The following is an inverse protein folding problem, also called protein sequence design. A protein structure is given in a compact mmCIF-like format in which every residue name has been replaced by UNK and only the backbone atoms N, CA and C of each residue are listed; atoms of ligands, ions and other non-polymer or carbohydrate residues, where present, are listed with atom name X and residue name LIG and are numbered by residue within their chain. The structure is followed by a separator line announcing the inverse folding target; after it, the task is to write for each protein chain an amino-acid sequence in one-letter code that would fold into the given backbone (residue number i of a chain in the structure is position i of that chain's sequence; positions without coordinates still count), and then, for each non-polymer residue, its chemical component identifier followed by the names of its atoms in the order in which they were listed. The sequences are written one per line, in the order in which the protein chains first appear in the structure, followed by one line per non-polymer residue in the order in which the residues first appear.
data_IF_027634771113
#
_entry.id   IF_027634771113
#
_cell.length_a   1.000
_cell.length_b   1.000
_cell.length_c   1.000
_cell.angle_alpha   90.00
_cell.angle_beta   90.00
_cell.angle_gamma   90.00
#
_symmetry.space_group_name_H-M   'P 1'
#
loop_
_entity.id
_entity.type
_entity.pdbx_description
1 polymer ?
#
# COMPACT_ATOMS: atom_id res chain seq x y z
N UNK A 1 49.65 -0.62 -13.38
CA UNK A 1 48.57 -0.93 -14.24
C UNK A 1 47.06 -1.20 -13.13
N UNK A 2 46.62 -0.44 -13.30
CA UNK A 2 45.13 -0.36 -12.70
C UNK A 2 43.90 -1.50 -12.85
N UNK A 3 43.73 -1.86 -12.27
CA UNK A 3 43.12 -3.11 -11.28
C UNK A 3 41.34 -2.99 -12.17
N UNK A 4 41.16 -3.06 -13.14
CA UNK A 4 39.78 -2.77 -13.68
C UNK A 4 38.32 -3.41 -12.85
N UNK A 5 38.14 -2.70 -11.34
CA UNK A 5 36.91 -3.59 -11.49
C UNK A 5 35.44 -3.29 -12.01
N UNK A 6 35.44 -4.81 -12.31
CA UNK A 6 34.38 -5.05 -12.73
C UNK A 6 32.84 -5.17 -11.68
N UNK A 7 32.16 -4.05 -12.09
CA UNK A 7 31.26 -3.67 -11.33
C UNK A 7 30.10 -5.32 -12.00
N UNK A 8 29.54 -5.72 -11.20
CA UNK A 8 28.72 -6.94 -11.01
C UNK A 8 28.09 -6.42 -11.46
N UNK A 9 26.84 -6.25 -12.21
CA UNK A 9 25.82 -6.04 -12.80
C UNK A 9 24.74 -6.95 -12.20
N UNK A 10 24.01 -6.72 -10.54
CA UNK A 10 23.41 -7.52 -10.28
C UNK A 10 21.94 -8.03 -10.97
N UNK A 11 21.68 -8.83 -11.70
CA UNK A 11 20.30 -8.91 -12.57
C UNK A 11 19.66 -9.15 -11.81
N UNK A 12 18.22 -8.18 -11.92
CA UNK A 12 17.37 -8.01 -10.85
C UNK A 12 16.50 -9.70 -10.95
N UNK A 13 16.86 -10.94 -10.21
CA UNK A 13 16.06 -12.46 -10.38
C UNK A 13 14.25 -12.04 -10.20
N UNK A 14 13.59 -12.31 -11.77
CA UNK A 14 12.07 -12.04 -11.11
C UNK A 14 12.15 -13.57 -10.22
N UNK A 15 11.01 -13.43 -9.04
CA UNK A 15 10.21 -14.61 -8.31
C UNK A 15 9.08 -14.49 -9.02
N UNK A 16 8.63 -16.05 -9.15
CA UNK A 16 7.23 -16.22 -9.50
C UNK A 16 6.16 -17.05 -8.45
N UNK A 17 5.02 -15.66 -8.45
CA UNK A 17 3.68 -15.66 -7.44
C UNK A 17 2.77 -16.58 -8.15
N UNK A 18 2.36 -17.53 -7.41
CA UNK A 18 1.30 -18.31 -7.71
C UNK A 18 0.26 -18.43 -6.44
N UNK A 19 -1.51 -17.34 -7.37
CA UNK A 19 -1.96 -17.51 -6.58
C UNK A 19 -3.34 -18.07 -7.16
N UNK A 20 -4.49 -18.91 -5.98
CA UNK A 20 -5.34 -19.35 -6.52
C UNK A 20 -6.58 -18.49 -6.09
N UNK A 21 -7.70 -18.48 -6.86
CA UNK A 21 -9.12 -16.95 -6.45
C UNK A 21 -9.99 -17.96 -7.04
N UNK A 22 -11.23 -17.84 -6.48
CA UNK A 22 -12.43 -18.08 -6.89
C UNK A 22 -12.73 -17.69 -8.46
N UNK A 23 -13.85 -18.47 -8.90
CA UNK A 23 -13.92 -18.05 -10.71
C UNK A 23 -14.53 -16.61 -10.86
N UNK A 24 -15.38 -16.19 -9.92
CA UNK A 24 -16.57 -14.89 -9.64
C UNK A 24 -15.29 -13.80 -9.43
N UNK A 25 -14.45 -13.87 -7.99
CA UNK A 25 -13.25 -13.15 -8.27
C UNK A 25 -12.53 -12.70 -9.20
N UNK A 26 -11.51 -13.40 -10.27
CA UNK A 26 -11.30 -13.78 -11.33
C UNK A 26 -11.97 -13.20 -12.69
N UNK A 27 -13.39 -13.10 -12.65
CA UNK A 27 -13.67 -12.65 -13.49
C UNK A 27 -13.84 -11.08 -13.36
N UNK A 28 -14.39 -10.84 -11.86
CA UNK A 28 -13.94 -8.99 -11.80
C UNK A 28 -12.58 -8.66 -11.75
N UNK A 29 -11.79 -9.17 -11.71
CA UNK A 29 -10.34 -8.86 -12.52
C UNK A 29 -10.43 -8.58 -13.33
N UNK A 30 -10.97 -9.25 -14.20
CA UNK A 30 -10.78 -9.40 -15.46
C UNK A 30 -11.33 -8.19 -16.38
N UNK A 31 -12.27 -8.12 -15.81
CA UNK A 31 -13.53 -7.11 -15.81
C UNK A 31 -12.81 -5.59 -15.51
N UNK A 32 -11.77 -5.25 -14.87
CA UNK A 32 -11.36 -4.28 -14.02
C UNK A 32 -10.18 -3.93 -15.03
N UNK A 33 -9.17 -5.00 -16.06
CA UNK A 33 -8.08 -5.08 -16.37
C UNK A 33 -8.75 -4.26 -17.78
N UNK A 34 -9.57 -5.27 -18.52
CA UNK A 34 -10.27 -5.10 -19.78
C UNK A 34 -10.47 -3.09 -19.61
N UNK A 35 -11.40 -2.88 -19.06
CA UNK A 35 -11.78 -2.15 -19.19
C UNK A 35 -10.53 -0.73 -18.83
N UNK A 36 -9.77 -1.04 -18.09
CA UNK A 36 -8.29 -0.04 -17.55
C UNK A 36 -7.22 -0.65 -19.50
N UNK A 37 -7.38 -1.35 -20.36
CA UNK A 37 -6.18 -1.76 -21.55
C UNK A 37 -5.31 -2.30 -21.00
N UNK A 38 -5.31 -3.31 -19.82
CA UNK A 38 -4.03 -3.79 -19.62
C UNK A 38 -4.20 -5.39 -18.82
N UNK A 39 -3.39 -5.94 -18.64
CA UNK A 39 -3.56 -7.73 -18.46
C UNK A 39 -3.41 -7.73 -16.89
N UNK A 40 -4.62 -9.10 -16.59
CA UNK A 40 -4.93 -9.29 -15.41
C UNK A 40 -3.50 -9.07 -14.50
N UNK A 41 -2.28 -9.33 -15.10
CA UNK A 41 -1.27 -9.54 -14.37
C UNK A 41 -0.35 -8.16 -14.28
N UNK A 42 -0.49 -7.25 -14.89
CA UNK A 42 -0.06 -6.04 -14.80
C UNK A 42 -0.69 -5.32 -13.56
N UNK A 43 -2.44 -5.58 -13.92
CA UNK A 43 -2.57 -5.13 -12.21
C UNK A 43 -2.55 -5.67 -11.58
N UNK A 44 -2.55 -7.16 -11.22
CA UNK A 44 -1.93 -7.56 -10.06
C UNK A 44 -0.85 -7.30 -9.39
N UNK A 45 0.07 -6.66 -10.81
CA UNK A 45 1.53 -6.92 -10.14
C UNK A 45 1.56 -5.02 -9.74
N UNK A 46 0.74 -4.36 -10.02
CA UNK A 46 0.63 -2.54 -9.78
C UNK A 46 -0.23 -2.84 -8.38
N UNK A 47 -0.97 -3.80 -7.96
CA UNK A 47 -1.43 -3.54 -6.55
C UNK A 47 -0.95 -4.20 -5.42
N UNK A 48 -0.10 -5.53 -5.83
CA UNK A 48 0.80 -6.23 -4.96
C UNK A 48 2.13 -4.80 -4.85
N UNK A 49 2.52 -4.00 -5.42
CA UNK A 49 3.58 -2.89 -4.94
C UNK A 49 2.18 -1.87 -4.30
N UNK A 50 1.41 -1.31 -4.88
CA UNK A 50 1.05 -0.42 -4.33
C UNK A 50 0.64 -1.58 -2.69
N UNK A 51 0.24 -2.56 -2.62
CA UNK A 51 0.25 -3.27 -1.29
C UNK A 51 0.80 -3.23 0.27
N UNK A 52 2.58 -3.71 -0.76
CA UNK A 52 3.72 -3.72 -0.03
C UNK A 52 3.86 -2.44 0.51
N UNK A 53 3.55 -1.54 -0.09
CA UNK A 53 4.23 0.09 -0.22
C UNK A 53 3.14 0.68 0.91
N UNK A 54 2.16 0.55 1.21
CA UNK A 54 1.04 1.01 2.07
C UNK A 54 0.77 -0.18 3.11
N UNK A 55 0.97 -1.12 3.85
CA UNK A 55 1.00 -2.22 4.50
C UNK A 55 1.33 -1.90 6.09
N UNK A 56 0.83 -1.51 6.88
CA UNK A 56 1.11 -1.65 8.25
C UNK A 56 0.59 -3.01 8.97
N UNK A 57 1.55 -2.87 9.64
CA UNK A 57 1.14 -4.41 10.73
C UNK A 57 0.53 -4.18 12.18
N UNK A 58 -0.34 -4.47 12.62
CA UNK A 58 -1.02 -4.01 13.40
C UNK A 58 -2.32 -3.92 13.77
N UNK A 59 -2.95 -3.38 14.53
CA UNK A 59 -4.41 -2.74 14.46
C UNK A 59 -4.32 -1.38 14.28
N UNK A 60 -5.54 -0.54 13.23
CA UNK A 60 -5.74 0.45 13.41
C UNK A 60 -6.46 1.37 14.71
N UNK A 61 -5.87 2.01 15.23
CA UNK A 61 -6.59 2.95 15.90
C UNK A 61 -6.78 4.44 15.86
N UNK A 62 -8.14 4.63 16.00
CA UNK A 62 -8.44 5.80 15.28
C UNK A 62 -8.72 7.13 16.57
N UNK A 63 -8.26 7.39 16.32
CA UNK A 63 -8.96 9.02 17.71
C UNK A 63 -9.54 9.89 17.35
N UNK A 64 -10.49 9.80 17.61
CA UNK A 64 -11.76 10.83 17.22
C UNK A 64 -11.54 12.65 17.47
N UNK A 65 -10.55 12.41 18.22
CA UNK A 65 -10.11 14.05 18.45
C UNK A 65 -9.13 14.68 17.37
N UNK A 66 -8.54 14.25 17.20
CA UNK A 66 -7.55 14.70 16.66
C UNK A 66 -7.50 14.09 14.87
N UNK A 67 -8.09 12.92 14.97
CA UNK A 67 -8.29 12.13 12.83
C UNK A 67 -7.39 11.65 12.66
N UNK A 68 -6.52 11.46 13.76
CA UNK A 68 -4.65 10.67 13.29
C UNK A 68 -5.84 8.92 13.48
N UNK A 69 -4.96 8.23 12.44
CA UNK A 69 -4.37 6.76 12.71
C UNK A 69 -3.46 6.47 12.97
N UNK A 70 -3.29 5.99 14.54
CA UNK A 70 -2.09 5.11 15.31
C UNK A 70 -2.17 3.32 14.69
N UNK A 71 -1.46 3.11 15.23
CA UNK A 71 -1.21 1.29 15.36
C UNK A 71 -0.76 0.80 16.64
N UNK A 72 -1.62 -0.08 16.87
CA UNK A 72 -1.14 -1.18 17.58
C UNK A 72 -0.63 -2.33 17.55
N UNK A 73 0.82 -2.68 17.48
CA UNK A 73 1.04 -3.75 17.23
C UNK A 73 0.61 -5.21 17.67
N UNK A 74 0.08 -5.82 16.68
CA UNK A 74 -0.73 -7.49 16.60
C UNK A 74 -0.50 -8.24 15.77
N UNK A 75 0.29 -9.27 16.17
CA UNK A 75 0.51 -10.30 15.67
C UNK A 75 -0.96 -11.10 14.65
N UNK A 76 -0.76 -11.36 13.14
CA UNK A 76 -2.29 -11.73 12.40
C UNK A 76 -2.57 -10.91 12.16
N UNK A 77 -2.34 -9.41 12.35
CA UNK A 77 -3.45 -8.39 12.06
C UNK A 77 -2.43 -7.11 10.96
N UNK A 78 -3.09 -6.84 9.65
CA UNK A 78 -2.44 -6.39 9.34
C UNK A 78 -3.37 -4.98 8.47
N UNK A 79 -2.92 -3.59 8.02
CA UNK A 79 -3.70 -2.62 7.69
C UNK A 79 -3.37 -2.41 6.43
N UNK A 80 -3.66 -1.69 5.20
CA UNK A 80 -3.47 -1.20 3.94
C UNK A 80 -4.07 0.56 4.60
N UNK A 81 -2.87 1.66 4.52
CA UNK A 81 -3.74 3.07 4.37
C UNK A 81 -2.12 3.77 3.98
N UNK A 82 -2.91 5.04 3.98
CA UNK A 82 -2.00 6.22 3.62
C UNK A 82 -1.56 7.18 5.09
N UNK A 83 -0.55 7.42 5.77
CA UNK A 83 -0.16 8.20 7.16
C UNK A 83 -0.33 9.48 6.35
N UNK A 84 -1.12 10.27 7.81
CA UNK A 84 -0.80 11.63 7.87
C UNK A 84 0.23 12.22 7.25
N UNK A 85 0.01 13.29 6.78
CA UNK A 85 1.23 14.15 6.60
C UNK A 85 0.80 15.88 6.67
N UNK A 86 1.94 16.27 7.61
CA UNK A 86 1.98 18.18 7.68
C UNK A 86 2.71 18.10 5.99
N UNK A 87 2.07 19.10 5.28
CA UNK A 87 2.53 19.66 3.90
C UNK A 87 2.83 21.30 4.37
N UNK A 88 4.09 21.75 4.44
CA UNK A 88 4.49 22.46 4.39
C UNK A 88 3.98 23.89 3.52
N UNK A 89 4.26 25.09 3.26
CA UNK A 89 3.50 26.11 2.12
C UNK A 89 4.21 25.54 0.94
N UNK A 90 3.30 25.34 -0.08
CA UNK A 90 3.95 24.96 -1.50
C UNK A 90 3.99 26.95 -1.87
N UNK A 91 5.19 26.99 -2.48
CA UNK A 91 5.51 27.97 -3.27
C UNK A 91 5.60 27.61 -4.56
N UNK A 92 5.10 28.88 -5.44
CA UNK A 92 5.40 28.50 -7.18
C UNK A 92 6.40 29.52 -7.80
N UNK A 93 6.91 29.29 -8.57
CA UNK A 93 8.23 29.26 -9.77
C UNK A 93 8.83 31.01 -9.31
N UNK A 94 7.79 31.25 -8.93
CA UNK A 94 8.35 32.93 -8.21
C UNK A 94 8.51 33.22 -6.95
N UNK A 95 8.19 32.02 -5.91
CA UNK A 95 8.34 32.71 -4.59
C UNK A 95 6.70 32.90 -3.97
N UNK A 96 5.98 32.58 -4.56
CA UNK A 96 4.37 33.15 -4.30
C UNK A 96 3.80 31.92 -3.39
N UNK A 97 3.08 32.09 -2.17
CA UNK A 97 2.79 30.71 -1.68
C UNK A 97 1.23 30.48 -2.48
N UNK A 98 1.58 29.35 -3.32
CA UNK A 98 0.12 28.68 -3.85
C UNK A 98 -0.71 28.21 -2.71
N UNK A 99 -0.41 27.25 -1.59
CA UNK A 99 -1.38 26.89 -0.54
C UNK A 99 -0.38 27.22 0.38
N UNK A 100 -1.27 27.29 1.55
CA UNK A 100 -0.34 27.56 3.27
C UNK A 100 -0.68 26.10 3.41
N UNK A 101 0.00 25.99 4.94
CA UNK A 101 0.06 25.08 5.26
C UNK A 101 -0.91 24.41 5.72
N UNK A 102 -1.27 22.36 5.23
CA UNK A 102 -2.20 21.85 5.71
C UNK A 102 -2.33 20.92 6.46
N UNK A 103 -3.21 19.73 6.94
CA UNK A 103 -2.83 18.42 7.37
C UNK A 103 -3.92 17.59 6.61
N UNK A 104 -2.90 17.03 6.21
CA UNK A 104 -3.83 15.27 5.21
C UNK A 104 -3.87 14.65 6.26
N UNK A 105 -5.50 14.11 6.30
CA UNK A 105 -5.61 12.93 7.55
C UNK A 105 -5.18 11.76 6.82
N UNK A 106 -4.68 10.87 7.84
CA UNK A 106 -4.08 9.40 7.56
C UNK A 106 -5.21 8.66 7.47
N UNK A 107 -5.60 7.61 6.22
CA UNK A 107 -6.80 6.70 5.97
C UNK A 107 -6.33 5.57 6.00
N UNK A 108 -7.43 4.52 6.19
CA UNK A 108 -7.02 3.28 5.97
C UNK A 108 -8.25 2.99 5.21
N UNK A 109 -7.83 1.68 4.02
CA UNK A 109 -8.01 1.59 2.78
C UNK A 109 -9.07 0.41 3.51
N UNK A 110 -8.56 -0.80 4.19
CA UNK A 110 -8.77 -2.23 4.28
C UNK A 110 -7.78 -2.35 5.56
N UNK A 111 -8.51 -3.48 6.37
CA UNK A 111 -8.07 -3.99 7.61
C UNK A 111 -8.12 -5.57 7.18
N UNK A 112 -7.21 -6.75 7.42
CA UNK A 112 -7.02 -7.88 7.10
C UNK A 112 -6.85 -8.58 9.07
N UNK A 113 -7.56 -9.10 9.62
CA UNK A 113 -7.61 -9.47 10.62
C UNK A 113 -7.52 -11.06 11.07
N UNK A 114 -6.78 -11.81 11.00
CA UNK A 114 -6.28 -13.14 11.08
C UNK A 114 -6.42 -13.70 12.61
N UNK A 115 -5.99 -12.32 13.42
CA UNK A 115 -5.92 -12.85 14.50
C UNK A 115 -6.79 -13.57 15.73
N UNK A 116 -6.87 -14.37 17.03
CA UNK A 116 -7.54 -15.32 17.14
C UNK A 116 -8.38 -14.49 17.63
N UNK A 117 -8.92 -13.23 18.29
CA UNK A 117 -10.04 -13.14 18.50
C UNK A 117 -10.71 -12.45 17.89
N UNK A 118 -10.79 -12.39 16.49
CA UNK A 118 -11.57 -12.31 15.10
C UNK A 118 -12.21 -13.47 14.12
N UNK A 119 -11.21 -15.00 14.73
CA UNK A 119 -11.15 -16.00 14.32
C UNK A 119 -11.73 -16.77 14.66
N UNK A 120 -12.43 -16.52 15.66
CA UNK A 120 -13.76 -16.58 17.20
C UNK A 120 -14.95 -16.20 16.85
N UNK A 121 -15.05 -15.27 16.35
CA UNK A 121 -16.22 -14.42 15.43
C UNK A 121 -17.29 -15.17 14.27
N UNK A 122 -17.96 -16.18 14.58
CA UNK A 122 -18.52 -17.32 13.86
C UNK A 122 -19.24 -15.95 12.95
N UNK A 123 -19.76 -16.72 11.97
CA UNK A 123 -20.62 -15.92 11.32
C UNK A 123 -21.51 -16.84 11.18
#
# INVERSE_FOLDING_TARGET
MAKKQSTTKKTASKSRLETRVDEELAGKFKEIAETAGISVNQLLQGLVVWAVDNAVQGTPVYDERTGEVTTEPRQGCLYFGHESAFIDEETNEYGEVVEGPYHTNGKVHFVLDFSYQNAIRER
#
